data_IF_601519028440
#
_entry.id   IF_601519028440
#
_cell.length_a   1.000
_cell.length_b   1.000
_cell.length_c   1.000
_cell.angle_alpha   90.00
_cell.angle_beta   90.00
_cell.angle_gamma   90.00
#
_symmetry.space_group_name_H-M   'P 1'
#
loop_
_entity.id
_entity.type
_entity.pdbx_description
1 polymer ?
#
# COMPACT_ATOMS: atom_id res chain seq x y z
N UNK A 1 0.59 47.52 48.09
CA UNK A 1 -0.19 46.08 48.20
C UNK A 1 0.15 45.55 46.47
N UNK A 2 0.90 44.44 46.61
CA UNK A 2 1.69 43.98 45.11
C UNK A 2 0.13 42.79 44.79
N UNK A 3 -0.25 43.20 43.85
CA UNK A 3 -1.09 41.97 43.14
C UNK A 3 -0.53 40.89 42.39
N UNK A 4 -0.65 39.88 42.81
CA UNK A 4 -0.13 38.82 41.64
C UNK A 4 -1.53 38.25 41.34
N UNK A 5 -1.39 38.48 39.79
CA UNK A 5 -2.45 37.84 38.79
C UNK A 5 -1.83 36.40 38.87
N UNK A 6 -2.20 35.25 38.69
CA UNK A 6 -1.97 34.20 38.40
C UNK A 6 -2.74 33.64 37.40
N UNK A 7 -2.21 33.64 36.63
CA UNK A 7 -2.77 33.14 35.26
C UNK A 7 -2.15 31.86 34.70
N UNK A 8 -3.86 30.65 35.16
CA UNK A 8 -3.56 29.38 34.83
C UNK A 8 -3.48 28.95 33.70
N UNK A 9 -3.01 28.81 32.80
CA UNK A 9 -3.25 28.14 31.21
C UNK A 9 -3.50 26.65 31.71
N UNK A 10 -4.64 26.69 30.27
CA UNK A 10 -5.57 25.17 30.37
C UNK A 10 -4.99 24.33 29.15
N UNK A 11 -3.84 24.09 29.76
CA UNK A 11 -3.34 22.92 28.34
C UNK A 11 -4.66 22.30 27.82
N UNK A 12 -4.68 22.38 26.38
CA UNK A 12 -5.51 21.64 25.83
C UNK A 12 -4.64 20.71 24.64
N UNK A 13 -4.94 19.41 25.54
CA UNK A 13 -4.52 18.30 25.52
C UNK A 13 -5.55 17.96 24.01
N UNK A 14 -5.01 18.23 22.79
CA UNK A 14 -5.47 17.92 21.64
C UNK A 14 -5.00 15.97 20.96
N UNK A 15 -6.21 15.33 21.29
CA UNK A 15 -5.76 14.40 20.77
C UNK A 15 -5.46 14.09 19.01
N UNK A 16 -4.56 14.31 18.92
CA UNK A 16 -3.87 13.55 17.71
C UNK A 16 -4.10 12.81 17.45
N UNK A 17 -5.33 12.19 16.42
CA UNK A 17 -5.75 11.21 15.76
C UNK A 17 -4.31 10.53 15.14
N UNK A 18 -3.60 9.42 15.48
CA UNK A 18 -2.36 9.28 14.82
C UNK A 18 -2.66 8.70 13.45
N UNK A 19 -2.27 9.55 13.05
CA UNK A 19 -2.62 9.25 10.87
C UNK A 19 -1.49 8.04 11.35
N UNK A 20 -1.74 7.01 10.88
CA UNK A 20 -1.20 5.46 10.72
C UNK A 20 -0.35 5.88 9.23
N UNK A 21 0.81 6.28 9.04
CA UNK A 21 1.64 6.36 8.26
C UNK A 21 1.27 5.34 7.20
N UNK A 22 0.95 5.54 5.80
CA UNK A 22 0.94 4.57 4.58
C UNK A 22 2.29 4.33 4.25
N UNK A 23 2.85 5.01 4.92
CA UNK A 23 4.61 4.98 4.33
C UNK A 23 5.31 3.86 5.01
N UNK A 24 5.90 2.72 4.18
CA UNK A 24 7.02 1.34 4.82
C UNK A 24 6.43 0.29 3.69
N UNK A 25 7.23 -0.91 4.63
CA UNK A 25 7.37 -1.86 3.39
C UNK A 25 6.62 -3.03 3.64
N UNK A 26 5.71 -3.35 2.87
CA UNK A 26 4.86 -4.73 3.09
C UNK A 26 4.91 -5.59 2.35
N UNK A 27 5.21 -6.82 2.87
CA UNK A 27 4.52 -8.13 2.56
C UNK A 27 3.39 -8.51 2.02
N UNK A 28 3.11 -8.99 1.03
CA UNK A 28 1.65 -9.32 0.62
C UNK A 28 1.51 -10.88 1.46
N UNK A 29 0.56 -10.88 2.17
CA UNK A 29 -0.66 -12.11 3.31
C UNK A 29 -1.47 -12.92 2.44
N UNK A 30 -2.18 -12.21 1.53
CA UNK A 30 -3.11 -12.56 0.73
C UNK A 30 -3.26 -11.74 -0.29
N UNK A 31 -3.72 -12.33 -1.38
CA UNK A 31 -4.56 -11.67 -2.56
C UNK A 31 -5.75 -12.50 -3.27
N UNK A 32 -6.82 -11.86 -3.89
CA UNK A 32 -7.81 -12.26 -4.56
C UNK A 32 -8.33 -11.52 -5.93
N UNK A 33 -8.67 -11.90 -6.62
CA UNK A 33 -9.23 -11.21 -7.97
C UNK A 33 -10.28 -11.51 -8.26
N UNK A 34 -10.70 -11.04 -8.72
CA UNK A 34 -12.49 -11.24 -9.47
C UNK A 34 -12.26 -10.65 -10.93
N UNK A 35 -12.43 -12.15 -11.48
CA UNK A 35 -12.81 -11.41 -13.21
C UNK A 35 -13.47 -12.05 -13.79
N UNK A 36 -14.46 -11.47 -14.13
CA UNK A 36 -16.05 -11.62 -14.29
C UNK A 36 -17.08 -12.45 -13.34
N UNK A 37 -17.63 -13.45 -13.91
CA UNK A 37 -18.49 -13.91 -12.31
C UNK A 37 -17.76 -14.93 -11.70
N UNK A 38 -16.24 -15.40 -12.26
CA UNK A 38 -15.12 -16.41 -11.84
C UNK A 38 -14.62 -15.54 -10.11
N UNK A 39 -14.90 -15.62 -9.33
CA UNK A 39 -13.90 -15.17 -8.45
C UNK A 39 -12.60 -16.13 -8.74
N UNK A 40 -11.52 -15.82 -9.16
CA UNK A 40 -10.43 -16.31 -9.09
C UNK A 40 -9.54 -15.78 -7.84
N UNK A 41 -9.54 -16.72 -6.62
CA UNK A 41 -8.98 -16.18 -5.25
C UNK A 41 -7.32 -16.25 -5.60
N UNK A 42 -6.99 -16.15 -6.39
CA UNK A 42 -5.51 -15.96 -6.49
C UNK A 42 -4.40 -15.61 -5.15
N UNK A 43 -4.59 -16.77 -4.42
CA UNK A 43 -4.42 -17.04 -3.26
C UNK A 43 -2.94 -16.76 -3.42
N UNK A 44 -1.92 -16.07 -3.45
CA UNK A 44 -0.17 -15.78 -3.47
C UNK A 44 0.07 -17.44 -3.06
N UNK A 45 0.51 -18.31 -3.15
CA UNK A 45 1.32 -19.38 -3.23
C UNK A 45 2.70 -18.59 -2.52
N UNK A 46 2.91 -18.50 -0.81
CA UNK A 46 3.59 -18.23 -0.63
C UNK A 46 4.83 -19.24 -0.38
N UNK A 47 4.57 -20.17 -0.52
CA UNK A 47 5.58 -21.62 -0.60
C UNK A 47 6.27 -21.34 -2.13
N UNK A 48 5.89 -20.72 -2.72
CA UNK A 48 5.89 -20.60 -4.28
C UNK A 48 7.23 -19.32 -4.71
N UNK A 49 6.04 -17.83 -4.69
CA UNK A 49 6.65 -16.67 -4.71
C UNK A 49 6.20 -15.78 -3.60
N UNK A 50 7.02 -14.66 -3.47
CA UNK A 50 7.15 -13.57 -2.45
C UNK A 50 6.89 -12.43 -3.35
N UNK A 51 5.92 -11.42 -2.69
CA UNK A 51 5.36 -10.36 -3.03
C UNK A 51 5.53 -9.09 -1.96
N UNK A 52 6.67 -7.81 -1.98
CA UNK A 52 6.81 -6.68 -1.47
C UNK A 52 5.90 -5.26 -2.29
N UNK A 53 5.47 -4.79 -0.97
CA UNK A 53 5.42 -3.44 -1.77
C UNK A 53 6.12 -2.25 -0.95
N UNK A 54 6.63 -1.13 -1.24
CA UNK A 54 7.55 -0.04 -1.00
C UNK A 54 6.41 1.20 -0.99
N UNK A 55 6.12 1.80 -0.23
CA UNK A 55 5.56 2.95 -0.43
C UNK A 55 6.52 4.12 0.74
N UNK A 56 6.69 5.23 0.14
CA UNK A 56 7.49 6.34 0.64
C UNK A 56 6.49 7.69 0.61
N UNK A 57 7.09 8.68 0.77
CA UNK A 57 6.13 9.90 0.54
C UNK A 57 5.81 10.39 -0.54
N UNK A 58 6.16 9.88 -1.77
CA UNK A 58 5.51 10.39 -2.96
C UNK A 58 5.85 9.10 -3.99
N UNK A 59 5.72 8.18 -3.92
CA UNK A 59 5.83 6.93 -4.34
C UNK A 59 5.72 5.70 -3.64
N UNK A 60 5.21 4.56 -4.87
CA UNK A 60 4.80 3.19 -4.46
C UNK A 60 5.39 2.29 -5.47
N UNK A 61 6.23 0.92 -5.01
CA UNK A 61 6.73 0.32 -5.65
C UNK A 61 6.51 -1.42 -5.48
N UNK A 62 6.71 -1.77 -6.22
CA UNK A 62 5.60 -3.77 -5.59
C UNK A 62 7.01 -4.13 -6.62
N UNK A 63 7.00 -5.95 -5.72
CA UNK A 63 7.99 -6.40 -6.60
C UNK A 63 7.50 -7.87 -6.15
N UNK A 64 7.08 -8.80 -7.42
CA UNK A 64 6.87 -10.21 -7.30
C UNK A 64 7.97 -11.16 -7.47
N UNK A 65 8.82 -12.47 -6.93
CA UNK A 65 9.14 -12.91 -7.76
C UNK A 65 8.84 -14.44 -7.67
N UNK A 66 9.47 -15.48 -8.05
CA UNK A 66 9.44 -16.86 -7.89
C UNK A 66 10.57 -17.21 -6.77
N UNK A 67 10.75 -18.10 -5.97
CA UNK A 67 11.91 -18.75 -4.84
C UNK A 67 12.72 -19.09 -5.29
N UNK A 68 12.42 -19.61 -6.57
CA UNK A 68 13.64 -20.72 -7.85
C UNK A 68 14.67 -19.86 -8.48
N UNK A 69 14.35 -18.71 -8.56
CA UNK A 69 15.63 -17.54 -8.74
C UNK A 69 15.07 -17.93 -10.26
N UNK A 70 13.77 -18.15 -11.05
CA UNK A 70 14.09 -18.22 -12.67
C UNK A 70 14.82 -19.27 -12.80
N UNK A 71 15.02 -20.41 -12.34
CA UNK A 71 15.76 -21.46 -12.70
C UNK A 71 14.84 -22.57 -13.38
N UNK A 72 13.74 -22.77 -13.36
CA UNK A 72 12.72 -23.69 -13.59
C UNK A 72 11.70 -23.41 -14.68
N UNK A 73 10.14 -23.71 -14.98
CA UNK A 73 9.15 -23.56 -15.87
C UNK A 73 8.24 -22.36 -14.81
N UNK A 74 8.48 -22.30 -14.08
CA UNK A 74 7.78 -20.98 -12.74
C UNK A 74 8.70 -20.00 -12.75
N UNK A 75 9.27 -19.19 -13.37
CA UNK A 75 10.09 -18.53 -13.59
C UNK A 75 9.05 -17.45 -13.58
N UNK A 76 9.46 -16.45 -12.90
CA UNK A 76 8.56 -15.15 -12.55
C UNK A 76 9.40 -14.18 -11.72
N UNK A 77 9.19 -12.86 -12.52
CA UNK A 77 9.60 -11.26 -11.78
C UNK A 77 8.83 -11.03 -12.81
N UNK A 78 8.36 -10.07 -11.96
CA UNK A 78 7.02 -8.95 -11.98
C UNK A 78 7.10 -7.69 -11.31
N UNK A 79 7.35 -6.49 -11.89
CA UNK A 79 8.00 -5.49 -10.73
C UNK A 79 7.14 -4.27 -11.57
N UNK A 80 6.31 -3.56 -10.32
CA UNK A 80 5.95 -1.98 -11.14
C UNK A 80 6.25 -1.33 -9.75
N UNK A 81 6.19 0.42 -10.16
CA UNK A 81 5.73 1.35 -9.38
C UNK A 81 5.96 2.74 -10.30
N UNK A 82 5.16 3.69 -9.69
CA UNK A 82 5.33 5.45 -9.71
C UNK A 82 4.60 5.85 -8.70
N UNK A 83 4.02 7.47 -8.74
CA UNK A 83 3.48 8.24 -7.72
C UNK A 83 2.04 7.43 -7.77
N UNK A 84 1.72 8.17 -6.06
CA UNK A 84 0.62 8.18 -6.00
C UNK A 84 -0.24 9.58 -4.95
N UNK A 85 -1.77 9.34 -5.48
CA UNK A 85 -2.30 9.88 -4.60
C UNK A 85 -3.10 9.88 -3.20
N UNK A 86 -3.16 10.19 -2.02
CA UNK A 86 -3.96 9.65 -1.03
C UNK A 86 -4.85 11.15 -0.22
N UNK A 87 -6.29 10.90 -0.43
CA UNK A 87 -7.37 11.48 -0.19
C UNK A 87 -8.41 10.67 1.00
N UNK A 88 -7.75 10.87 2.12
CA UNK A 88 -9.01 10.04 3.13
C UNK A 88 -8.15 8.83 3.15
N UNK A 89 -9.07 7.83 2.85
CA UNK A 89 -9.19 6.22 2.55
C UNK A 89 -8.53 6.03 0.63
N UNK A 90 -9.25 7.12 -0.61
CA UNK A 90 -8.82 7.02 -1.55
C UNK A 90 -7.11 7.33 -1.96
N UNK A 91 -7.20 6.16 -2.34
CA UNK A 91 -5.12 5.68 -2.65
C UNK A 91 -5.87 5.33 -4.32
N UNK A 92 -5.16 6.61 -5.07
CA UNK A 92 -4.84 6.47 -6.39
C UNK A 92 -3.29 6.13 -6.93
N UNK A 93 -3.11 5.41 -7.37
CA UNK A 93 -1.72 4.67 -8.34
C UNK A 93 -1.74 5.39 -9.69
N UNK A 94 -0.62 6.23 -9.86
CA UNK A 94 0.05 6.30 -11.51
C UNK A 94 1.28 5.61 -11.69
N UNK A 95 0.75 4.63 -12.38
CA UNK A 95 1.57 3.73 -12.42
C UNK A 95 2.83 3.90 -14.08
N UNK A 96 3.94 4.42 -13.47
CA UNK A 96 4.76 5.29 -14.32
C UNK A 96 5.93 3.61 -15.09
N UNK A 97 6.11 2.92 -14.02
CA UNK A 97 7.08 1.55 -14.85
C UNK A 97 6.10 0.46 -14.28
N UNK A 98 6.31 -0.73 -14.98
CA UNK A 98 5.93 -1.65 -14.90
C UNK A 98 6.28 -2.82 -15.78
N UNK A 99 7.03 -4.10 -15.53
CA UNK A 99 7.41 -5.05 -16.29
C UNK A 99 6.53 -5.20 -17.90
N UNK A 100 4.89 -5.52 -17.21
CA UNK A 100 4.17 -5.56 -17.99
C UNK A 100 4.02 -4.04 -19.29
N UNK A 101 4.33 -3.66 -19.62
CA UNK A 101 4.90 -2.42 -20.57
C UNK A 101 3.26 -1.67 -20.92
N UNK A 102 2.61 -2.67 -21.49
CA UNK A 102 1.10 -1.97 -21.56
C UNK A 102 0.00 -1.64 -20.53
N UNK A 103 0.76 -1.69 -19.28
CA UNK A 103 -0.07 -1.09 -18.03
C UNK A 103 0.62 0.37 -17.53
N UNK A 104 1.61 0.41 -17.95
CA UNK A 104 2.15 1.98 -17.93
C UNK A 104 1.48 3.75 -18.76
N UNK A 105 1.68 4.33 -17.75
CA UNK A 105 0.80 5.90 -17.72
C UNK A 105 -0.94 5.25 -17.63
N UNK A 106 -1.64 3.97 -16.80
CA UNK A 106 -2.48 3.45 -16.14
C UNK A 106 -2.62 4.18 -14.99
N UNK A 107 -3.71 4.16 -14.49
CA UNK A 107 -4.03 4.98 -13.38
C UNK A 107 -4.82 3.81 -12.48
N UNK A 108 -4.90 4.01 -11.51
CA UNK A 108 -5.48 2.31 -10.50
C UNK A 108 -5.66 2.76 -9.36
N UNK A 109 -7.17 2.85 -9.41
CA UNK A 109 -7.78 3.32 -8.26
C UNK A 109 -8.32 2.61 -6.93
N UNK A 110 -7.82 2.64 -5.88
CA UNK A 110 -7.77 1.45 -4.61
C UNK A 110 -8.89 2.71 -3.49
N UNK A 111 -9.55 1.70 -2.53
CA UNK A 111 -9.60 2.02 -1.00
C UNK A 111 -8.65 1.43 0.05
N UNK A 112 -7.67 2.13 0.86
CA UNK A 112 -7.29 1.46 1.84
C UNK A 112 -7.59 1.52 3.54
N UNK A 113 -7.32 0.47 3.94
CA UNK A 113 -7.16 0.46 5.25
C UNK A 113 -6.15 0.25 6.34
N UNK A 114 -6.17 0.92 6.99
CA UNK A 114 -4.46 0.38 8.06
C UNK A 114 -5.60 -0.06 9.21
N UNK A 115 -5.29 -1.75 9.46
CA UNK A 115 -5.47 -1.99 10.85
C UNK A 115 -3.67 -2.57 11.35
N UNK A 116 -3.75 -1.61 12.12
CA UNK A 116 -2.47 -1.91 13.15
C UNK A 116 -1.07 -1.51 11.85
N UNK A 117 -0.18 -2.90 11.73
CA UNK A 117 0.68 -2.99 10.53
C UNK A 117 0.08 -3.63 9.78
N UNK A 118 -0.98 -3.75 9.48
CA UNK A 118 -1.80 -4.59 8.26
C UNK A 118 -1.88 -2.91 6.93
N UNK A 119 -1.62 -3.37 5.40
CA UNK A 119 -2.24 -2.46 5.04
C UNK A 119 -3.27 -3.51 4.02
N UNK A 120 -4.89 -2.95 4.33
CA UNK A 120 -5.79 -3.78 2.84
C UNK A 120 -6.05 -2.52 2.11
N UNK A 121 -5.80 -2.89 0.94
CA UNK A 121 -5.95 -2.40 -0.50
C UNK A 121 -7.08 -3.48 -1.33
N UNK A 122 -8.13 -2.06 -1.55
CA UNK A 122 -9.15 -2.96 -2.36
C UNK A 122 -9.55 -2.00 -3.73
N UNK A 123 -9.57 -2.48 -4.87
CA UNK A 123 -9.80 -1.62 -5.88
C UNK A 123 -10.19 -2.66 -6.70
N UNK A 124 -10.41 -1.98 -8.71
CA UNK A 124 -10.35 -2.70 -9.88
C UNK A 124 -8.92 -1.96 -10.40
N UNK A 125 -8.67 -3.22 -11.31
CA UNK A 125 -7.19 -3.25 -11.80
C UNK A 125 -8.04 -3.43 -13.59
#
# INVERSE_FOLDING_TARGET
MRFYILMAGICMMSCQKSDSSLIGNYRLLESTTIKGKDTIRLLVDSTKTEMIKMINTTHFSFFNHDKNQGKDSTALFVSGGGTYLLEGDNYTENLDFCSYRPWEGKQFKFTISLRGDTLVQEGME
#
